data_IF_977350582019
#
_entry.id   IF_977350582019
#
_cell.length_a   1.000
_cell.length_b   1.000
_cell.length_c   1.000
_cell.angle_alpha   90.00
_cell.angle_beta   90.00
_cell.angle_gamma   90.00
#
_symmetry.space_group_name_H-M   'P 1'
#
loop_
_entity.id
_entity.type
_entity.pdbx_description
1 polymer ?
#
# COMPACT_ATOMS: atom_id res chain seq x y z
N UNK A 1 6.44 20.66 2.14
CA UNK A 1 5.41 20.31 0.92
C UNK A 1 4.13 19.45 1.17
N UNK A 2 3.11 20.02 1.44
CA UNK A 2 1.93 19.34 1.42
C UNK A 2 1.87 18.80 0.00
N UNK A 3 1.50 17.29 -0.26
CA UNK A 3 1.28 16.55 -1.43
C UNK A 3 -0.45 17.02 -1.58
N UNK A 4 -0.85 17.51 -2.51
CA UNK A 4 -2.03 17.89 -3.26
C UNK A 4 -2.75 17.02 -3.89
N UNK A 5 -3.85 16.56 -3.70
CA UNK A 5 -4.24 14.95 -4.79
C UNK A 5 -4.33 15.91 -6.14
N UNK A 6 -3.99 13.92 -6.81
CA UNK A 6 -3.21 14.64 -8.79
C UNK A 6 -4.50 15.32 -9.47
N UNK A 7 -5.52 15.48 -9.32
CA UNK A 7 -6.79 16.21 -9.87
C UNK A 7 -6.89 17.52 -10.00
N UNK A 8 -6.15 18.10 -8.78
CA UNK A 8 -6.21 19.67 -8.68
C UNK A 8 -4.72 20.61 -9.25
N UNK A 9 -3.44 19.75 -9.75
CA UNK A 9 -2.75 20.13 -10.37
C UNK A 9 -2.67 21.14 -11.22
N UNK A 10 -2.84 22.56 -11.24
CA UNK A 10 -3.13 23.92 -12.31
C UNK A 10 -1.31 23.80 -12.46
N UNK A 11 -1.29 24.33 -13.29
CA UNK A 11 0.14 24.83 -13.99
C UNK A 11 0.79 25.91 -13.38
N UNK A 12 0.27 26.52 -12.57
CA UNK A 12 1.05 28.04 -11.73
C UNK A 12 1.35 27.54 -10.24
N UNK A 13 2.69 27.44 -9.77
CA UNK A 13 2.95 26.81 -8.90
C UNK A 13 2.59 28.17 -7.90
N UNK A 14 2.54 29.26 -7.92
CA UNK A 14 2.76 30.31 -7.23
C UNK A 14 0.54 30.96 -6.42
N UNK A 15 0.02 30.28 -7.79
CA UNK A 15 -1.49 30.05 -7.11
C UNK A 15 -1.72 29.09 -6.23
N UNK A 16 -1.12 27.67 -6.09
CA UNK A 16 -0.88 26.88 -4.89
C UNK A 16 -0.49 27.21 -3.51
N UNK A 17 0.85 28.23 -3.62
CA UNK A 17 1.57 28.60 -2.66
C UNK A 17 -0.05 29.28 -1.56
N UNK A 18 -0.85 30.19 -2.33
CA UNK A 18 -1.56 30.89 -1.45
C UNK A 18 -2.84 29.99 -1.00
N UNK A 19 -3.54 28.85 -2.43
CA UNK A 19 -3.99 28.32 -1.99
C UNK A 19 -3.82 27.24 -0.91
N UNK A 20 -2.86 26.37 -1.08
CA UNK A 20 -2.62 25.40 0.18
C UNK A 20 -2.95 25.57 1.85
N UNK A 21 -2.44 27.09 2.41
CA UNK A 21 -3.29 27.10 3.22
C UNK A 21 -4.45 26.90 4.09
N UNK A 22 -5.40 27.70 2.71
CA UNK A 22 -6.94 27.83 2.79
C UNK A 22 -7.59 26.27 1.84
N UNK A 23 -6.59 25.42 1.94
CA UNK A 23 -7.49 24.25 1.32
C UNK A 23 -8.42 24.02 2.20
N UNK A 24 -8.27 23.75 3.55
CA UNK A 24 -9.26 23.37 4.43
C UNK A 24 -10.27 23.91 5.02
N UNK A 25 -10.20 25.13 4.29
CA UNK A 25 -11.13 26.15 4.70
C UNK A 25 -12.42 26.33 3.57
N UNK A 26 -12.18 26.16 2.04
CA UNK A 26 -12.48 26.37 1.10
C UNK A 26 -13.29 24.99 0.87
N UNK A 27 -12.52 23.90 1.15
CA UNK A 27 -13.09 22.32 0.69
C UNK A 27 -12.45 21.95 1.87
N UNK A 28 -13.61 21.87 2.89
CA UNK A 28 -14.07 21.58 4.34
C UNK A 28 -14.03 19.74 4.14
N UNK A 29 -14.55 19.21 3.32
CA UNK A 29 -15.03 18.11 2.56
C UNK A 29 -13.93 16.98 1.96
N UNK A 30 -12.83 17.34 2.02
CA UNK A 30 -11.88 16.55 1.74
C UNK A 30 -10.58 16.62 3.15
N UNK A 31 -11.24 15.47 4.17
CA UNK A 31 -9.96 15.53 5.21
C UNK A 31 -9.13 14.38 4.97
N UNK A 32 -8.17 14.08 4.92
CA UNK A 32 -7.38 13.19 4.21
C UNK A 32 -7.56 11.74 5.52
N UNK A 33 -7.73 10.75 5.65
CA UNK A 33 -8.10 10.02 6.17
C UNK A 33 -6.57 9.17 6.33
N UNK A 34 -5.75 9.20 5.40
CA UNK A 34 -4.18 8.67 5.47
C UNK A 34 -3.64 10.23 6.50
N UNK A 35 -2.51 9.59 7.07
CA UNK A 35 -1.62 10.45 7.66
C UNK A 35 -0.85 11.12 6.23
N UNK A 36 -0.35 12.39 5.86
CA UNK A 36 -0.27 13.08 4.95
C UNK A 36 1.48 12.75 4.96
N UNK A 37 2.19 12.47 6.31
CA UNK A 37 3.45 12.58 6.73
C UNK A 37 4.27 11.10 6.37
N UNK A 38 4.93 11.08 4.93
CA UNK A 38 5.78 10.06 4.61
C UNK A 38 6.96 9.89 5.85
N UNK A 39 7.05 8.32 6.14
CA UNK A 39 7.76 7.96 7.02
C UNK A 39 9.62 8.35 7.02
N UNK A 40 10.01 9.05 5.87
CA UNK A 40 10.87 9.22 5.62
C UNK A 40 10.66 11.11 6.06
N UNK A 41 10.09 11.77 5.16
CA UNK A 41 9.72 13.06 6.19
C UNK A 41 9.36 13.37 7.52
N UNK A 42 8.88 12.21 8.21
CA UNK A 42 8.74 12.20 9.61
C UNK A 42 10.56 11.90 10.30
N UNK A 43 11.24 11.20 9.83
CA UNK A 43 12.74 11.10 9.94
C UNK A 43 13.22 12.36 9.94
N UNK A 44 13.25 13.08 9.42
CA UNK A 44 13.89 14.24 9.09
C UNK A 44 13.07 15.54 10.40
N UNK A 45 11.95 15.04 10.02
CA UNK A 45 11.22 16.10 11.22
C UNK A 45 10.74 16.08 12.67
N UNK A 46 11.20 14.97 13.17
CA UNK A 46 10.78 14.08 14.70
C UNK A 46 9.02 13.88 14.69
N UNK A 47 8.26 13.95 13.94
CA UNK A 47 6.65 14.08 13.70
C UNK A 47 6.91 12.07 13.99
N UNK A 48 6.25 11.50 14.74
CA UNK A 48 5.84 10.37 15.04
C UNK A 48 4.52 10.22 13.84
N UNK A 49 4.81 9.18 13.25
CA UNK A 49 3.85 8.97 11.99
C UNK A 49 2.91 7.97 12.66
N UNK A 50 1.54 7.85 12.85
CA UNK A 50 0.36 7.06 13.38
C UNK A 50 -0.32 6.21 12.43
N UNK A 51 -0.04 4.63 12.56
CA UNK A 51 -0.92 3.86 11.73
C UNK A 51 -2.33 3.83 12.07
N UNK A 52 -3.37 4.68 11.22
CA UNK A 52 -4.68 4.71 10.80
C UNK A 52 -5.22 3.65 10.89
N UNK A 53 -5.02 2.35 10.08
CA UNK A 53 -5.61 1.05 10.79
C UNK A 53 -4.72 0.19 11.49
N UNK A 54 -5.41 -0.82 11.88
CA UNK A 54 -5.22 -1.76 12.63
C UNK A 54 -4.49 -2.85 11.89
N UNK A 55 -5.35 -3.61 10.23
CA UNK A 55 -4.44 -4.26 9.47
C UNK A 55 -4.76 -3.13 7.78
N UNK A 56 -3.68 -3.40 6.99
CA UNK A 56 -4.22 -2.80 5.76
C UNK A 56 -3.32 -3.82 4.70
N UNK A 57 -3.78 -3.35 3.46
CA UNK A 57 -3.09 -4.16 2.38
C UNK A 57 -2.00 -2.89 1.66
N UNK A 58 -1.11 -3.24 1.21
CA UNK A 58 -0.62 -2.03 0.58
C UNK A 58 0.55 -3.29 -0.09
N UNK A 59 1.31 -2.32 -1.31
CA UNK A 59 2.26 -2.40 -2.29
C UNK A 59 3.59 -1.87 -1.56
N UNK A 60 4.81 -3.21 -2.04
CA UNK A 60 6.10 -2.60 -1.39
C UNK A 60 6.66 -1.91 -2.64
N UNK A 61 7.14 -0.75 -2.31
CA UNK A 61 7.67 0.33 -3.04
C UNK A 61 9.02 0.32 -2.98
N UNK A 62 9.87 0.34 -4.25
CA UNK A 62 11.20 0.68 -3.66
C UNK A 62 11.70 1.82 -2.34
N UNK A 63 12.73 1.58 -2.05
CA UNK A 63 13.28 2.11 -0.67
C UNK A 63 14.58 2.87 -1.21
N UNK A 64 14.70 3.83 -0.35
CA UNK A 64 16.43 4.38 -1.03
C UNK A 64 17.29 3.78 -0.84
N UNK A 65 18.63 3.68 -1.50
CA UNK A 65 19.18 3.11 -1.59
C UNK A 65 20.19 2.69 -0.49
N UNK A 66 20.58 4.12 0.24
CA UNK A 66 21.02 4.53 1.14
C UNK A 66 20.49 3.90 2.67
N UNK A 67 19.12 3.83 2.60
CA UNK A 67 18.41 3.82 3.51
C UNK A 67 18.22 2.53 3.96
N UNK A 68 18.05 1.39 2.45
CA UNK A 68 18.09 0.25 2.65
C UNK A 68 19.23 -0.60 3.13
N UNK A 69 20.30 0.07 3.10
CA UNK A 69 21.02 -0.41 3.63
C UNK A 69 21.51 -0.19 4.95
N UNK A 70 21.10 0.55 5.53
CA UNK A 70 21.16 1.08 6.78
C UNK A 70 19.93 0.26 7.91
N UNK A 71 18.83 0.03 6.98
CA UNK A 71 17.88 -0.41 7.72
C UNK A 71 17.20 -1.99 6.80
N UNK A 72 17.98 -2.91 6.79
CA UNK A 72 17.69 -4.29 6.05
C UNK A 72 16.26 -4.55 6.42
N UNK A 73 16.15 -4.52 7.64
CA UNK A 73 14.82 -5.20 8.21
C UNK A 73 13.45 -4.14 8.53
N UNK A 74 13.45 -3.02 7.52
CA UNK A 74 12.23 -2.05 6.84
C UNK A 74 12.10 -1.81 5.66
N UNK A 75 11.29 -2.22 5.74
CA UNK A 75 10.25 -2.21 3.63
C UNK A 75 9.66 -0.97 3.86
N UNK A 76 9.52 -0.55 2.66
CA UNK A 76 8.79 1.16 2.61
C UNK A 76 7.42 -0.04 2.20
N UNK A 77 6.18 0.61 2.22
CA UNK A 77 4.90 -0.14 1.64
C UNK A 77 3.90 1.15 1.52
N UNK A 78 3.23 1.60 0.53
CA UNK A 78 2.47 2.05 -0.03
C UNK A 78 1.24 1.71 0.37
N UNK A 79 -0.11 2.28 0.54
CA UNK A 79 -1.12 2.06 1.14
C UNK A 79 -2.20 3.04 0.43
N UNK A 80 -3.27 2.53 -0.07
CA UNK A 80 -4.30 3.07 -1.09
C UNK A 80 -5.50 2.78 -0.52
N UNK A 81 -6.12 4.03 -0.18
CA UNK A 81 -7.49 4.22 0.38
C UNK A 81 -8.52 5.08 -0.77
N UNK A 82 -9.38 4.42 -0.80
CA UNK A 82 -10.81 5.09 -1.09
C UNK A 82 -11.00 6.22 -0.29
N UNK A 83 -11.04 7.94 -0.34
CA UNK A 83 -11.75 8.65 0.40
C UNK A 83 -12.90 9.23 -0.25
N UNK A 84 -14.32 9.22 0.25
CA UNK A 84 -14.93 10.08 -0.30
C UNK A 84 -15.10 11.67 -0.88
N UNK A 85 -14.68 12.34 -2.14
CA UNK A 85 -15.19 13.28 -2.27
C UNK A 85 -16.65 14.44 -2.10
N UNK A 86 -16.85 14.71 -0.64
CA UNK A 86 -18.74 15.05 -0.52
C UNK A 86 -19.31 16.38 -1.53
N UNK A 87 -17.75 16.85 -2.33
CA UNK A 87 -18.74 17.98 -3.26
C UNK A 87 -18.98 17.18 -4.24
N UNK A 88 -17.74 16.34 -4.70
CA UNK A 88 -18.37 15.40 -6.39
C UNK A 88 -18.93 14.52 -6.06
N UNK A 89 -19.27 13.78 -5.01
CA UNK A 89 -20.07 12.66 -4.52
C UNK A 89 -18.94 11.68 -5.23
N UNK A 90 -17.89 11.69 -5.55
CA UNK A 90 -17.41 10.08 -5.84
C UNK A 90 -15.62 9.93 -4.66
N UNK A 91 -15.70 8.70 -5.27
CA UNK A 91 -14.52 8.12 -4.27
C UNK A 91 -12.64 8.44 -5.19
N UNK A 92 -12.29 8.73 -4.72
CA UNK A 92 -10.63 8.73 -5.23
C UNK A 92 -9.85 8.38 -4.84
N UNK A 93 -8.71 7.55 -4.73
CA UNK A 93 -7.20 7.35 -3.91
C UNK A 93 -6.95 7.92 -3.46
N UNK A 94 -6.61 7.80 -2.29
CA UNK A 94 -5.64 8.47 -1.23
C UNK A 94 -4.69 7.67 -0.80
N UNK A 95 -3.19 8.22 -1.42
CA UNK A 95 -2.08 7.35 -0.89
C UNK A 95 -1.36 7.83 0.18
N UNK A 96 -0.30 6.69 0.97
CA UNK A 96 0.29 7.21 1.50
C UNK A 96 1.49 6.06 2.21
N UNK A 97 2.52 6.24 2.30
CA UNK A 97 3.59 5.71 2.66
C UNK A 97 4.20 4.86 3.82
N UNK A 98 4.30 3.87 4.64
CA UNK A 98 4.61 3.57 5.38
C UNK A 98 5.76 2.43 5.73
N UNK A 99 6.29 3.07 6.96
CA UNK A 99 7.65 1.80 7.00
C UNK A 99 7.34 0.67 7.53
N UNK A 100 7.60 -0.53 7.15
CA UNK A 100 6.95 -1.73 8.44
C UNK A 100 8.69 -2.73 8.47
N UNK A 101 7.87 -3.42 9.24
CA UNK A 101 8.77 -4.33 9.93
C UNK A 101 8.87 -5.71 9.28
N UNK A 102 9.92 -6.08 8.50
CA UNK A 102 9.90 -7.49 7.51
C UNK A 102 9.62 -8.50 8.17
N UNK A 103 9.61 -8.77 9.90
CA UNK A 103 9.36 -10.33 10.14
C UNK A 103 9.82 -11.30 9.51
N UNK A 104 10.72 -11.61 8.86
CA UNK A 104 11.23 -12.35 8.77
C UNK A 104 11.23 -12.97 7.26
N UNK A 105 10.47 -12.44 7.09
CA UNK A 105 9.47 -12.42 5.23
C UNK A 105 10.81 -12.09 4.39
N UNK A 106 10.67 -12.41 3.25
CA UNK A 106 11.40 -11.63 1.98
C UNK A 106 10.59 -10.84 0.72
N UNK A 107 10.14 -9.59 1.43
CA UNK A 107 9.19 -8.58 0.16
C UNK A 107 9.53 -8.48 -0.91
N UNK A 108 9.66 -8.61 -2.19
CA UNK A 108 10.04 -8.03 -3.27
C UNK A 108 9.23 -6.51 -3.55
N UNK A 109 9.61 -5.91 -4.71
CA UNK A 109 9.06 -4.86 -5.22
C UNK A 109 8.29 -4.97 -5.81
N UNK A 110 6.68 -4.64 -5.80
CA UNK A 110 5.76 -5.07 -6.18
C UNK A 110 4.80 -5.87 -6.11
N UNK A 111 5.16 -6.44 -4.85
CA UNK A 111 4.08 -7.31 -3.86
C UNK A 111 3.20 -6.55 -3.04
N UNK A 112 2.23 -7.56 -3.38
CA UNK A 112 1.13 -6.98 -2.22
C UNK A 112 0.73 -7.80 -1.11
N UNK A 113 1.25 -6.77 0.14
CA UNK A 113 1.57 -7.59 1.27
C UNK A 113 0.06 -7.13 2.17
N UNK A 114 0.16 -7.66 3.53
CA UNK A 114 -0.68 -7.64 4.44
C UNK A 114 0.21 -7.29 6.23
N UNK A 115 -0.30 -5.70 6.43
CA UNK A 115 0.48 -5.33 7.41
C UNK A 115 -0.51 -5.35 8.39
N UNK A 116 0.21 -5.21 9.86
CA UNK A 116 -0.50 -5.25 11.35
C UNK A 116 -0.13 -4.15 11.58
N UNK A 117 -0.69 -3.73 12.55
CA UNK A 117 -0.41 -2.52 13.48
C UNK A 117 0.54 -3.20 14.79
N UNK A 118 1.49 -2.38 15.00
CA UNK A 118 2.08 -2.65 16.60
C UNK A 118 2.66 -1.53 17.60
N UNK A 119 1.60 -1.72 18.17
CA UNK A 119 1.47 -0.56 19.44
C UNK A 119 2.18 -1.44 20.70
N UNK A 120 3.75 -0.79 21.46
CA UNK A 120 4.49 0.18 20.95
C UNK A 120 5.04 -0.05 19.76
N UNK A 121 5.80 0.89 19.20
CA UNK A 121 6.06 0.77 17.63
C UNK A 121 7.77 0.26 17.92
N UNK A 122 8.26 -0.35 16.58
CA UNK A 122 8.99 -1.89 16.75
C UNK A 122 10.64 -0.49 16.64
N UNK A 123 10.23 0.53 15.67
CA UNK A 123 11.25 1.76 15.71
C UNK A 123 10.70 2.72 15.46
N UNK A 124 11.25 4.21 15.71
CA UNK A 124 10.98 5.50 15.53
C UNK A 124 9.59 5.60 14.47
N UNK A 125 9.88 5.40 13.04
CA UNK A 125 8.56 5.27 12.53
C UNK A 125 8.35 4.26 11.40
N UNK A 126 8.25 3.09 12.35
CA UNK A 126 8.01 1.77 11.83
C UNK A 126 6.42 0.97 13.03
N UNK A 127 5.91 1.73 12.54
CA UNK A 127 4.21 1.36 13.11
C UNK A 127 3.36 0.12 13.23
N UNK A 128 4.21 -0.42 11.62
CA UNK A 128 3.72 -1.68 11.06
C UNK A 128 4.67 -3.09 10.84
N UNK A 129 3.85 -3.84 11.40
CA UNK A 129 4.62 -5.34 11.23
C UNK A 129 4.19 -5.98 9.87
N UNK A 130 4.98 -6.58 9.16
CA UNK A 130 4.62 -7.69 7.71
C UNK A 130 4.23 -8.82 8.47
N UNK A 131 2.80 -9.07 8.13
CA UNK A 131 1.96 -10.81 8.42
C UNK A 131 2.12 -11.49 7.32
N UNK A 132 1.96 -11.03 6.09
CA UNK A 132 2.01 -12.16 5.40
C UNK A 132 2.33 -11.59 3.74
N UNK A 133 2.71 -11.66 2.87
CA UNK A 133 2.81 -11.63 1.36
C UNK A 133 1.92 -12.68 0.98
N UNK A 134 0.86 -11.34 0.20
CA UNK A 134 -0.76 -11.94 -0.37
C UNK A 134 -0.60 -12.28 -1.75
N UNK A 135 0.09 -11.61 -2.54
CA UNK A 135 0.64 -11.46 -3.67
C UNK A 135 1.99 -11.67 -4.06
N UNK A 136 2.37 -12.11 -4.15
CA UNK A 136 4.07 -11.98 -4.53
C UNK A 136 4.02 -11.73 -6.38
N UNK A 137 4.69 -10.48 -6.65
CA UNK A 137 5.44 -10.18 -7.90
C UNK A 137 6.22 -11.25 -8.52
N UNK A 138 4.85 -11.70 -9.67
CA UNK A 138 5.64 -12.51 -10.69
C UNK A 138 5.34 -14.18 -10.65
N UNK A 139 4.88 -14.20 -9.68
CA UNK A 139 4.58 -15.55 -8.46
C UNK A 139 3.17 -16.08 -8.13
N UNK A 140 2.06 -14.96 -8.93
CA UNK A 140 0.80 -15.07 -8.37
C UNK A 140 -0.09 -16.37 -8.49
N UNK A 141 -0.63 -16.87 -7.24
CA UNK A 141 -1.18 -18.04 -7.19
C UNK A 141 -2.81 -17.38 -7.41
N UNK A 142 -3.57 -17.89 -7.77
CA UNK A 142 -5.09 -17.57 -7.58
C UNK A 142 -5.78 -18.34 -6.72
N UNK A 143 -6.10 -17.41 -5.52
CA UNK A 143 -6.89 -17.94 -4.08
C UNK A 143 -7.86 -18.90 -4.53
N UNK A 144 -8.53 -18.46 -5.62
CA UNK A 144 -9.65 -19.78 -5.80
C UNK A 144 -9.08 -21.00 -5.96
N UNK A 145 -8.24 -21.15 -7.25
CA UNK A 145 -8.13 -22.57 -7.79
C UNK A 145 -6.98 -23.17 -7.25
N UNK A 146 -5.90 -22.18 -6.24
CA UNK A 146 -4.34 -22.72 -6.52
C UNK A 146 -3.71 -22.97 -7.14
N UNK A 147 -4.23 -22.71 -8.57
CA UNK A 147 -3.25 -22.36 -9.60
C UNK A 147 -2.20 -21.62 -9.68
N UNK A 148 -1.07 -21.54 -10.18
CA UNK A 148 -0.43 -20.19 -10.82
C UNK A 148 -1.03 -19.78 -11.92
N UNK A 149 -1.03 -18.27 -12.03
CA UNK A 149 -1.74 -17.43 -13.17
C UNK A 149 -0.81 -16.56 -13.55
N UNK A 150 -0.78 -15.99 -14.76
CA UNK A 150 0.06 -15.20 -15.19
C UNK A 150 -0.97 -14.28 -15.93
N UNK A 151 -1.37 -12.89 -15.19
CA UNK A 151 -2.34 -11.77 -15.32
C UNK A 151 -3.98 -12.46 -15.34
N UNK A 152 -4.39 -12.75 -16.09
CA UNK A 152 -5.71 -13.68 -16.52
C UNK A 152 -5.49 -14.88 -17.43
N UNK A 153 -4.24 -15.83 -17.67
CA UNK A 153 -4.27 -16.64 -18.35
C UNK A 153 -3.45 -17.85 -17.31
N UNK A 154 -4.11 -19.01 -17.13
CA UNK A 154 -3.23 -20.38 -16.82
C UNK A 154 -2.37 -21.30 -17.64
N UNK A 155 -1.65 -21.92 -17.25
CA UNK A 155 -0.71 -22.67 -18.28
C UNK A 155 -1.88 -23.71 -18.43
N UNK A 156 -1.91 -24.39 -19.65
CA UNK A 156 -2.87 -25.88 -20.29
C UNK A 156 -2.63 -26.87 -19.18
N UNK A 157 -1.24 -27.41 -18.82
CA UNK A 157 -1.06 -28.64 -17.90
C UNK A 157 -1.90 -28.45 -16.79
N UNK A 158 -1.86 -27.82 -15.89
CA UNK A 158 -2.74 -26.60 -14.71
C UNK A 158 -4.11 -27.19 -14.71
N UNK A 159 -4.60 -26.70 -16.15
CA UNK A 159 -6.15 -26.96 -16.56
C UNK A 159 -6.49 -28.19 -16.90
N UNK A 160 -5.51 -29.10 -17.69
CA UNK A 160 -5.36 -30.64 -17.54
C UNK A 160 -5.71 -31.31 -16.35
N UNK A 161 -5.04 -31.09 -15.53
CA UNK A 161 -5.18 -31.56 -14.05
C UNK A 161 -6.46 -31.02 -13.55
N UNK A 162 -6.62 -30.16 -13.35
CA UNK A 162 -7.79 -29.53 -12.55
C UNK A 162 -8.91 -30.35 -13.11
N UNK A 163 -8.99 -30.07 -14.55
CA UNK A 163 -10.16 -31.57 -15.02
C UNK A 163 -10.11 -32.61 -15.04
N UNK A 164 -8.93 -33.46 -14.83
CA UNK A 164 -8.97 -34.47 -14.74
C UNK A 164 -9.10 -35.00 -13.52
N UNK A 165 -8.62 -34.45 -12.53
CA UNK A 165 -9.16 -34.16 -11.00
C UNK A 165 -10.68 -34.34 -10.26
N UNK A 166 -11.78 -33.62 -11.06
CA UNK A 166 -12.66 -33.25 -11.42
C UNK A 166 -14.18 -34.36 -12.04
N UNK A 167 -13.54 -34.95 -12.91
CA UNK A 167 -13.97 -36.56 -13.77
C UNK A 167 -14.01 -37.68 -12.92
N UNK A 168 -12.94 -37.61 -11.42
CA UNK A 168 -12.45 -38.89 -10.88
C UNK A 168 -13.58 -38.79 -9.58
N UNK A 169 -13.74 -37.55 -9.27
CA UNK A 169 -14.76 -37.13 -8.19
C UNK A 169 -16.22 -37.39 -8.04
N UNK A 170 -16.61 -37.42 -9.69
CA UNK A 170 -17.69 -38.22 -9.69
C UNK A 170 -18.41 -39.42 -9.84
N UNK A 171 -17.72 -40.49 -9.60
CA UNK A 171 -17.19 -41.62 -10.07
C UNK A 171 -17.59 -42.57 -8.53
N UNK A 172 -17.92 -41.86 -7.26
CA UNK A 172 -18.41 -42.42 -5.97
C UNK A 172 -19.52 -42.42 -5.52
#
# INVERSE_FOLDING_TARGET
PRIMVRYWRHRGKEIFKRLEPHIDKYFPYHKPELDRVSGEKAFFTGKRVRAPFDLALGQVVPFGQQLTASHPEIVKVRLHKLCLNRFLLKYYYQTATYWVHRSGFQPTIGDIVLIEKTDPPIAFNTVYKLKKVVFPAGSLQDPVTGLRCESSQYSLEDLRELLSSSSLSDHH
#
